data_IF_138845423993
#
_entry.id   IF_138845423993
#
_cell.length_a   1.000
_cell.length_b   1.000
_cell.length_c   1.000
_cell.angle_alpha   90.00
_cell.angle_beta   90.00
_cell.angle_gamma   90.00
#
_symmetry.space_group_name_H-M   'P 1'
#
loop_
_entity.id
_entity.type
_entity.pdbx_description
1 polymer ?
#
# COMPACT_ATOMS: atom_id res chain seq x y z
N UNK A 1 -11.40 -7.17 18.31
CA UNK A 1 -10.04 -6.75 17.24
C UNK A 1 -9.32 -5.62 17.46
N UNK A 2 -8.21 -6.17 16.93
CA UNK A 2 -7.11 -5.07 16.72
C UNK A 2 -7.49 -3.82 16.40
N UNK A 3 -8.40 -3.45 15.27
CA UNK A 3 -8.58 -2.50 14.49
C UNK A 3 -9.83 -1.64 15.40
N UNK A 4 -10.27 -2.22 16.65
CA UNK A 4 -11.68 -1.68 17.01
C UNK A 4 -10.74 -1.04 18.46
N UNK A 5 -9.69 -1.86 19.02
CA UNK A 5 -8.56 -1.43 19.92
C UNK A 5 -8.24 -0.29 19.51
N UNK A 6 -7.79 0.09 18.28
CA UNK A 6 -7.13 1.32 17.73
C UNK A 6 -7.89 2.14 17.57
N UNK A 7 -9.32 1.98 17.57
CA UNK A 7 -10.14 3.27 17.35
C UNK A 7 -10.43 3.91 18.86
N UNK A 8 -10.70 2.75 19.46
CA UNK A 8 -10.86 3.02 20.83
C UNK A 8 -9.71 3.65 21.59
N UNK A 9 -8.39 3.55 21.12
CA UNK A 9 -7.42 4.55 21.56
C UNK A 9 -7.15 5.96 21.15
N UNK A 10 -8.09 6.20 19.97
CA UNK A 10 -7.82 7.51 19.15
C UNK A 10 -7.57 7.62 17.96
N UNK A 11 -7.46 6.61 17.31
CA UNK A 11 -7.16 6.52 15.82
C UNK A 11 -8.68 6.46 15.44
N UNK A 12 -7.97 7.25 13.79
CA UNK A 12 -8.67 7.65 12.80
C UNK A 12 -8.68 6.52 11.71
N UNK A 13 -9.07 5.36 11.14
CA UNK A 13 -8.67 5.02 10.13
C UNK A 13 -10.08 5.03 9.09
N UNK A 14 -9.19 5.64 7.68
CA UNK A 14 -9.83 5.96 6.76
C UNK A 14 -9.36 5.84 5.72
N UNK A 15 -10.09 6.03 4.60
CA UNK A 15 -9.71 5.70 2.64
C UNK A 15 -10.03 7.39 2.69
N UNK A 16 -9.30 8.00 2.35
CA UNK A 16 -8.91 9.00 1.31
C UNK A 16 -10.00 9.43 0.01
N UNK A 17 -10.74 10.60 -0.26
CA UNK A 17 -11.26 10.85 -1.17
C UNK A 17 -10.02 11.10 -2.19
N UNK A 18 -10.71 11.15 -3.82
CA UNK A 18 -9.52 11.16 -4.62
C UNK A 18 -9.28 12.56 -4.67
N UNK A 19 -10.38 14.08 -4.33
CA UNK A 19 -9.72 15.62 -3.91
C UNK A 19 -8.63 15.52 -2.78
N UNK A 20 -9.09 14.42 -1.78
CA UNK A 20 -7.95 14.95 -0.66
C UNK A 20 -6.47 14.17 -1.04
N UNK A 21 -6.85 13.27 -1.72
CA UNK A 21 -5.12 12.31 -2.43
C UNK A 21 -4.17 13.06 -2.34
N UNK A 22 -3.87 14.16 -3.12
CA UNK A 22 -2.64 15.52 -3.13
C UNK A 22 -1.97 15.66 -2.10
N UNK A 23 -2.81 16.05 -1.29
CA UNK A 23 -2.17 16.26 0.54
C UNK A 23 -2.42 14.59 1.10
N UNK A 24 -3.32 13.99 1.17
CA UNK A 24 -2.79 12.55 1.88
C UNK A 24 -1.79 11.86 1.27
N UNK A 25 -1.18 12.09 -0.17
CA UNK A 25 -0.28 11.33 -0.74
C UNK A 25 1.31 12.20 0.07
N UNK A 26 1.48 13.49 -0.05
CA UNK A 26 2.63 14.39 1.14
C UNK A 26 2.91 13.46 1.93
N UNK A 27 1.54 13.59 3.33
CA UNK A 27 1.94 12.85 4.17
C UNK A 27 2.21 11.49 4.19
N UNK A 28 2.22 10.99 3.62
CA UNK A 28 2.48 9.46 3.12
C UNK A 28 3.53 9.27 2.99
N UNK A 29 4.10 10.07 1.89
CA UNK A 29 5.86 10.31 1.28
C UNK A 29 6.72 11.04 2.10
N UNK A 30 6.09 11.61 3.65
CA UNK A 30 7.11 12.36 4.51
C UNK A 30 7.17 10.92 5.29
N UNK A 31 6.09 10.12 6.02
CA UNK A 31 6.19 8.97 6.55
C UNK A 31 7.25 7.74 6.08
N UNK A 32 6.58 7.90 4.40
CA UNK A 32 7.35 6.81 3.45
C UNK A 32 8.67 6.86 3.87
N UNK A 33 9.90 8.46 3.26
CA UNK A 33 10.78 8.72 3.68
C UNK A 33 11.63 8.32 4.75
N UNK A 34 10.97 8.71 6.10
CA UNK A 34 11.36 8.60 7.36
C UNK A 34 11.33 6.67 7.87
N UNK A 35 10.57 5.88 7.41
CA UNK A 35 10.61 4.44 7.47
C UNK A 35 11.42 4.05 6.74
N UNK A 36 11.73 4.24 5.18
CA UNK A 36 12.70 3.67 4.40
C UNK A 36 13.64 4.08 4.24
N UNK A 37 14.14 5.03 4.55
CA UNK A 37 15.58 5.90 4.60
C UNK A 37 16.72 4.87 4.41
N UNK A 38 16.39 3.85 5.28
CA UNK A 38 17.49 3.16 5.85
C UNK A 38 17.30 1.38 4.85
N UNK A 39 16.52 1.38 3.94
CA UNK A 39 16.07 0.47 2.91
C UNK A 39 17.04 0.45 2.11
N UNK A 40 17.51 -1.00 2.09
CA UNK A 40 19.11 -1.33 0.77
C UNK A 40 18.47 -1.05 -0.57
N UNK A 41 17.40 -1.32 -0.92
CA UNK A 41 16.70 -0.63 -2.19
C UNK A 41 16.23 0.47 -2.69
N UNK A 42 16.06 1.34 -1.22
CA UNK A 42 15.25 2.99 -0.96
C UNK A 42 16.12 3.59 -1.72
N UNK A 43 15.58 3.96 -3.15
CA UNK A 43 16.14 5.67 -3.19
C UNK A 43 15.30 6.83 -3.18
N UNK A 44 15.65 7.61 -2.25
CA UNK A 44 14.87 8.73 -2.04
C UNK A 44 15.14 9.70 -3.22
N UNK A 45 12.83 10.47 -3.55
CA UNK A 45 13.20 10.97 -4.29
C UNK A 45 12.51 12.22 -3.90
N UNK A 46 12.79 13.06 -4.92
CA UNK A 46 12.09 14.61 -3.91
C UNK A 46 10.88 14.49 -4.12
N UNK A 47 9.87 15.22 -2.70
CA UNK A 47 8.49 15.43 -3.40
C UNK A 47 7.78 15.75 -4.16
N UNK A 48 8.26 16.36 -5.27
CA UNK A 48 7.90 16.77 -6.30
C UNK A 48 7.92 15.21 -7.59
N UNK A 49 8.69 14.60 -7.40
CA UNK A 49 9.29 13.42 -8.29
C UNK A 49 8.08 12.77 -7.71
N UNK A 50 8.02 12.50 -6.34
CA UNK A 50 6.68 11.84 -5.52
C UNK A 50 5.78 12.01 -6.25
N UNK A 51 5.17 13.19 -6.20
CA UNK A 51 3.62 13.62 -6.57
C UNK A 51 3.38 13.57 -7.97
N UNK A 52 4.53 13.66 -9.09
CA UNK A 52 4.50 13.28 -10.43
C UNK A 52 4.02 12.11 -10.61
N UNK A 53 4.61 11.11 -9.61
CA UNK A 53 4.86 9.53 -10.23
C UNK A 53 2.85 9.56 -9.48
N UNK A 54 2.67 9.90 -8.07
CA UNK A 54 1.23 9.70 -7.54
C UNK A 54 0.52 10.75 -8.44
N UNK A 55 0.47 11.46 -9.17
CA UNK A 55 -0.61 12.19 -9.85
C UNK A 55 -0.79 11.28 -11.24
N UNK A 56 0.34 10.43 -11.79
CA UNK A 56 0.25 9.76 -12.87
C UNK A 56 -0.98 8.25 -12.51
N UNK A 57 -0.37 7.65 -11.22
CA UNK A 57 -1.09 6.76 -10.74
C UNK A 57 -2.62 6.56 -9.90
N UNK A 58 -2.76 7.69 -9.97
CA UNK A 58 -4.10 7.91 -9.16
C UNK A 58 -4.82 7.57 -9.89
N UNK A 59 -5.61 7.47 -11.00
CA UNK A 59 -6.54 6.86 -11.82
C UNK A 59 -6.88 5.35 -11.87
N UNK A 60 -5.89 4.57 -11.58
CA UNK A 60 -5.47 3.22 -11.30
C UNK A 60 -5.58 3.30 -10.10
N UNK A 61 -5.62 3.72 -9.38
CA UNK A 61 -5.36 3.49 -7.37
C UNK A 61 -7.05 3.44 -7.40
N UNK A 62 -7.45 2.25 -6.47
CA UNK A 62 -8.52 2.01 -6.15
C UNK A 62 -8.78 2.86 -4.31
N UNK A 63 -9.47 4.04 -4.48
CA UNK A 63 -8.98 4.65 -2.81
C UNK A 63 -9.77 3.60 -2.02
N UNK A 64 -10.44 2.97 -2.16
CA UNK A 64 -11.09 1.77 -0.90
C UNK A 64 -10.20 1.04 -0.33
N UNK A 65 -8.82 0.84 -1.36
CA UNK A 65 -7.81 -0.35 -0.92
C UNK A 65 -6.48 0.96 -0.25
N UNK A 66 -7.16 1.65 -0.44
CA UNK A 66 -6.09 3.02 0.50
C UNK A 66 -6.50 3.10 1.74
N UNK A 67 -5.26 2.76 2.54
CA UNK A 67 -5.76 3.20 4.40
C UNK A 67 -5.22 3.81 4.98
N UNK A 68 -5.33 5.00 5.77
CA UNK A 68 -4.80 5.96 6.38
C UNK A 68 -5.39 5.88 7.79
N UNK A 69 -4.35 5.74 9.11
CA UNK A 69 -4.61 5.53 10.28
C UNK A 69 -3.91 7.47 10.56
N UNK A 70 -4.72 7.86 11.45
CA UNK A 70 -4.60 9.15 11.95
C UNK A 70 -4.31 9.06 13.49
N UNK A 71 -3.57 9.59 14.49
CA UNK A 71 -3.60 10.30 15.73
C UNK A 71 -3.43 11.41 16.22
N UNK A 72 -4.67 11.91 16.22
CA UNK A 72 -4.41 13.49 17.07
C UNK A 72 -3.84 14.70 15.70
N UNK A 73 -4.50 14.07 14.20
CA UNK A 73 -4.35 14.48 13.05
C UNK A 73 -3.42 14.30 12.22
N UNK A 74 -2.35 13.48 12.94
CA UNK A 74 -0.71 13.59 12.49
C UNK A 74 -1.08 12.00 11.84
N UNK A 75 -0.33 11.83 10.80
CA UNK A 75 -0.47 10.61 10.06
C UNK A 75 0.42 9.46 10.58
N UNK A 76 -0.18 7.99 11.23
CA UNK A 76 0.58 7.37 12.25
C UNK A 76 0.91 6.18 11.22
N UNK A 77 0.24 6.09 10.04
CA UNK A 77 0.50 4.88 9.55
C UNK A 77 -0.43 4.40 7.87
N UNK A 78 0.15 4.40 7.01
CA UNK A 78 -0.69 3.77 5.92
C UNK A 78 -0.41 2.31 5.26
N UNK A 79 -2.06 2.10 4.76
CA UNK A 79 -1.38 0.46 3.72
C UNK A 79 -1.88 1.14 2.32
N UNK A 80 -1.54 0.90 1.56
CA UNK A 80 -2.02 0.85 -0.03
C UNK A 80 -2.00 0.17 -0.62
N UNK A 81 -2.57 -0.56 -1.13
CA UNK A 81 -3.10 -1.96 -2.08
C UNK A 81 -3.21 -1.66 -3.58
N UNK A 82 -3.35 -2.13 -4.54
CA UNK A 82 -3.46 -1.70 -5.80
C UNK A 82 -4.22 -2.86 -6.65
N UNK A 83 -5.22 -2.93 -7.54
CA UNK A 83 -5.63 -4.01 -8.63
C UNK A 83 -3.98 -4.60 -9.38
N UNK A 84 -4.39 -5.88 -9.16
CA UNK A 84 -3.02 -6.02 -9.98
C UNK A 84 -3.68 -6.35 -11.26
N UNK A 85 -2.66 -4.95 -11.75
CA UNK A 85 -2.87 -5.05 -13.47
C UNK A 85 -1.92 -5.40 -14.39
N UNK A 86 -1.11 -6.59 -13.94
CA UNK A 86 0.07 -7.64 -14.09
C UNK A 86 0.91 -6.82 -15.32
N UNK A 87 1.19 -6.94 -16.65
CA UNK A 87 1.99 -6.23 -17.88
C UNK A 87 1.05 -5.20 -18.21
N UNK A 88 -0.22 -4.66 -18.11
CA UNK A 88 -0.70 -3.89 -18.72
C UNK A 88 -0.21 -2.50 -18.28
N UNK A 89 0.08 -2.37 -17.53
CA UNK A 89 0.97 -1.04 -16.35
C UNK A 89 2.22 -0.45 -17.31
N UNK A 90 2.68 -1.47 -17.93
CA UNK A 90 3.49 -1.09 -19.14
C UNK A 90 3.22 -1.27 -20.54
N UNK A 91 2.23 -1.55 -20.99
CA UNK A 91 1.95 -1.42 -22.44
C UNK A 91 1.40 0.27 -22.85
N UNK A 92 1.43 0.55 -24.16
CA UNK A 92 0.86 1.39 -24.73
C UNK A 92 -0.16 1.54 -24.11
N UNK A 93 -0.65 2.94 -23.94
CA UNK A 93 -2.27 3.29 -23.94
C UNK A 93 -3.09 3.09 -24.63
N UNK A 94 -3.38 2.26 -25.46
CA UNK A 94 -4.84 2.26 -26.37
C UNK A 94 -5.74 2.23 -26.14
N UNK A 95 -7.01 2.50 -26.44
CA UNK A 95 -7.88 2.55 -26.17
C UNK A 95 -8.41 1.57 -25.55
N UNK A 96 -8.18 0.25 -26.14
CA UNK A 96 -8.19 -1.38 -25.84
C UNK A 96 -7.44 -1.43 -24.38
N UNK A 97 -6.44 -1.31 -23.86
CA UNK A 97 -5.59 -1.23 -23.03
C UNK A 97 -6.09 -0.54 -22.03
N UNK A 98 -6.62 0.83 -22.05
CA UNK A 98 -7.55 1.34 -20.89
C UNK A 98 -9.21 0.82 -20.60
N UNK A 99 -9.04 0.05 -21.75
CA UNK A 99 -10.89 -0.32 -21.92
C UNK A 99 -10.60 -1.51 -20.38
N UNK A 100 -9.08 -2.22 -20.40
CA UNK A 100 -8.78 -3.75 -19.95
C UNK A 100 -8.60 -3.00 -18.36
N UNK A 101 -7.91 -1.86 -18.21
CA UNK A 101 -7.29 -1.02 -17.11
C UNK A 101 -8.65 -1.02 -16.07
N UNK A 102 -9.40 -0.60 -16.85
CA UNK A 102 -10.74 0.46 -15.88
C UNK A 102 -11.69 -1.33 -15.69
N UNK A 103 -11.31 -1.84 -16.51
CA UNK A 103 -12.33 -3.32 -16.10
C UNK A 103 -11.95 -3.89 -14.69
N UNK A 104 -10.19 -4.11 -15.30
CA UNK A 104 -9.79 -4.92 -13.96
C UNK A 104 -9.60 -3.72 -12.74
N UNK A 105 -9.45 -2.67 -12.44
CA UNK A 105 -10.23 -1.79 -11.75
C UNK A 105 -11.26 -1.61 -11.05
N UNK A 106 -12.16 -2.27 -11.68
CA UNK A 106 -13.73 -2.35 -11.38
C UNK A 106 -14.30 -3.66 -10.53
N UNK A 107 -13.62 -5.10 -11.45
CA UNK A 107 -13.50 -6.38 -11.18
C UNK A 107 -12.33 -7.02 -10.61
N UNK A 108 -11.40 -6.33 -9.91
CA UNK A 108 -10.13 -7.44 -9.65
C UNK A 108 -10.14 -8.50 -8.81
N UNK A 109 -9.16 -9.48 -9.32
CA UNK A 109 -9.17 -10.52 -9.05
C UNK A 109 -8.41 -11.03 -7.70
N UNK A 110 -6.93 -10.01 -7.98
CA UNK A 110 -6.61 -9.90 -7.01
C UNK A 110 -5.82 -7.92 -6.80
N UNK A 111 -5.61 -7.99 -5.52
CA UNK A 111 -5.06 -7.03 -5.07
C UNK A 111 -3.55 -7.26 -4.71
N UNK A 112 -2.93 -6.25 -4.95
CA UNK A 112 -1.45 -6.37 -4.68
C UNK A 112 -1.09 -5.11 -3.37
N UNK A 113 -0.64 -5.88 -2.22
CA UNK A 113 0.11 -4.74 -1.08
C UNK A 113 1.35 -3.92 -1.75
N UNK A 114 0.98 -2.96 -2.20
CA UNK A 114 2.15 -1.79 -2.69
C UNK A 114 3.14 -1.51 -1.53
N UNK A 115 2.80 -0.80 -0.45
CA UNK A 115 3.22 0.08 0.83
C UNK A 115 2.77 -0.29 1.82
N UNK A 116 3.27 -0.59 3.01
CA UNK A 116 2.49 -0.88 4.26
C UNK A 116 3.70 -0.43 5.34
N UNK A 117 3.45 1.14 5.92
CA UNK A 117 4.26 1.99 7.26
C UNK A 117 3.50 2.32 7.79
N UNK A 118 3.76 2.20 8.99
CA UNK A 118 3.75 2.46 10.33
C UNK A 118 4.88 3.15 11.11
N UNK A 119 3.96 4.47 11.94
CA UNK A 119 5.38 4.64 12.32
C UNK A 119 5.39 4.03 13.89
N UNK A 120 7.14 4.06 13.98
CA UNK A 120 7.63 2.82 14.67
C UNK A 120 6.98 2.86 16.62
N UNK A 121 6.34 3.90 16.62
CA UNK A 121 5.48 4.59 17.99
C UNK A 121 4.54 3.59 18.22
N UNK A 122 3.43 3.19 17.13
CA UNK A 122 2.51 2.29 17.16
C UNK A 122 2.17 0.97 16.72
N UNK A 123 3.35 -0.31 17.52
CA UNK A 123 3.57 -1.29 16.86
C UNK A 123 2.12 -2.11 17.02
N UNK A 124 1.93 -3.01 16.02
CA UNK A 124 0.86 -3.28 15.71
C UNK A 124 -0.45 -2.71 14.72
N UNK A 125 -0.69 -1.47 14.50
CA UNK A 125 -1.44 -0.55 14.03
C UNK A 125 -1.20 -0.91 12.39
N UNK A 126 -0.44 -1.77 12.10
CA UNK A 126 -0.42 -2.62 10.79
C UNK A 126 -1.44 -3.77 10.39
N UNK A 127 -1.61 -4.20 11.43
CA UNK A 127 -2.85 -5.21 11.72
C UNK A 127 -4.09 -4.71 12.09
N UNK A 128 -4.57 -3.69 12.44
CA UNK A 128 -5.10 -2.65 12.05
C UNK A 128 -5.43 -2.11 10.88
N UNK A 129 -4.50 -1.35 10.10
CA UNK A 129 -4.78 -1.26 8.75
C UNK A 129 -4.93 -2.26 7.69
N UNK A 130 -4.55 -3.50 8.21
CA UNK A 130 -4.60 -4.96 6.80
C UNK A 130 -6.40 -5.41 7.00
N UNK A 131 -6.70 -5.14 8.19
CA UNK A 131 -7.81 -5.53 8.38
C UNK A 131 -8.83 -4.71 7.48
N UNK A 132 -9.19 -3.61 6.93
CA UNK A 132 -10.27 -2.89 6.27
C UNK A 132 -10.07 -3.64 5.15
N UNK A 133 -8.76 -3.55 4.47
CA UNK A 133 -8.49 -3.96 3.50
C UNK A 133 -8.33 -5.75 2.64
N UNK A 134 -8.17 -6.31 3.64
CA UNK A 134 -8.97 -8.05 3.32
C UNK A 134 -10.03 -7.97 3.64
N UNK A 135 -11.07 -7.04 4.42
CA UNK A 135 -12.59 -7.33 4.51
C UNK A 135 -13.05 -7.02 2.94
N UNK A 136 -12.63 -6.31 2.46
CA UNK A 136 -13.07 -5.28 1.24
C UNK A 136 -12.70 -6.32 -0.06
N UNK A 137 -11.52 -6.95 0.00
CA UNK A 137 -10.35 -7.83 -0.75
C UNK A 137 -11.67 -9.58 -0.60
N UNK A 138 -12.24 -10.08 0.39
CA UNK A 138 -13.11 -10.48 0.49
C UNK A 138 -14.24 -10.22 -0.34
N UNK A 139 -15.22 -9.61 0.67
CA UNK A 139 -16.18 -8.95 -0.14
C UNK A 139 -15.97 -8.98 -1.69
N UNK A 140 -15.38 -8.44 -2.35
CA UNK A 140 -15.25 -9.16 -3.82
C UNK A 140 -14.53 -10.43 -4.55
N UNK A 141 -14.69 -10.99 -3.37
CA UNK A 141 -13.99 -12.02 -3.94
C UNK A 141 -12.59 -12.18 -4.67
N UNK A 142 -11.65 -11.12 -4.14
CA UNK A 142 -10.18 -10.78 -4.81
C UNK A 142 -9.50 -11.91 -3.84
N UNK A 143 -7.91 -12.25 -4.20
CA UNK A 143 -6.86 -12.56 -3.75
C UNK A 143 -6.18 -11.46 -3.28
N UNK A 144 -5.36 -11.44 -2.31
CA UNK A 144 -4.22 -10.47 -2.12
C UNK A 144 -2.79 -11.10 -2.10
N UNK A 145 -1.47 -10.21 -2.45
CA UNK A 145 -0.58 -10.29 -2.33
C UNK A 145 0.36 -9.70 -1.58
N UNK A 146 1.11 -9.92 -1.21
CA UNK A 146 2.02 -8.87 -0.44
C UNK A 146 3.16 -8.38 -1.51
N UNK A 147 3.78 -7.10 -1.81
CA UNK A 147 4.94 -7.13 -2.09
C UNK A 147 6.31 -7.90 -1.58
N UNK A 148 7.38 -7.37 -1.86
CA UNK A 148 8.46 -7.46 -1.20
C UNK A 148 8.45 -7.12 0.22
N UNK A 149 8.80 -8.17 1.18
CA UNK A 149 8.94 -7.78 2.36
C UNK A 149 10.91 -8.10 3.07
N UNK A 150 11.31 -7.25 3.70
CA UNK A 150 12.60 -7.21 4.02
C UNK A 150 12.45 -7.71 5.45
N UNK A 151 13.25 -9.01 5.23
CA UNK A 151 13.59 -10.15 6.41
C UNK A 151 13.79 -9.54 7.57
N UNK A 152 14.31 -8.60 8.24
CA UNK A 152 14.42 -7.76 9.33
C UNK A 152 13.62 -7.10 9.61
N UNK A 153 11.53 -6.57 8.90
CA UNK A 153 10.97 -5.69 9.72
C UNK A 153 9.87 -6.69 10.26
N UNK A 154 9.11 -5.91 10.76
CA UNK A 154 8.08 -6.52 12.15
C UNK A 154 7.07 -7.19 11.09
N UNK A 155 6.72 -6.10 9.98
CA UNK A 155 5.92 -6.74 8.80
C UNK A 155 6.01 -8.53 8.65
N UNK A 156 7.05 -9.09 8.30
CA UNK A 156 7.08 -10.73 8.08
C UNK A 156 6.44 -11.20 9.40
N UNK A 157 6.25 -10.52 10.50
CA UNK A 157 4.78 -11.85 11.11
C UNK A 157 3.34 -11.63 11.10
N UNK A 158 3.21 -10.64 10.11
CA UNK A 158 1.69 -10.33 9.64
C UNK A 158 1.45 -11.42 9.11
N UNK A 159 2.50 -11.41 7.48
CA UNK A 159 2.50 -12.77 6.84
C UNK A 159 2.12 -14.02 7.61
N UNK A 160 2.50 -14.36 8.79
CA UNK A 160 3.09 -15.85 8.84
C UNK A 160 1.07 -16.11 9.66
N UNK A 161 0.34 -15.18 9.91
CA UNK A 161 -0.77 -15.86 10.35
C UNK A 161 -2.22 -15.77 8.87
N UNK A 162 -1.18 -15.00 8.04
CA UNK A 162 -1.79 -15.51 6.73
C UNK A 162 -1.57 -16.66 5.65
N UNK A 163 -2.91 -17.60 5.35
CA UNK A 163 -2.45 -18.78 4.61
C UNK A 163 -1.89 -18.45 3.63
N UNK A 164 -0.88 -18.92 3.22
CA UNK A 164 -0.45 -18.40 1.49
C UNK A 164 1.03 -18.87 1.41
N UNK A 165 1.46 -18.82 -0.63
CA UNK A 165 2.53 -19.62 -0.46
C UNK A 165 3.50 -18.14 -0.17
N UNK A 166 4.44 -18.44 0.17
CA UNK A 166 5.68 -17.25 0.56
C UNK A 166 7.05 -18.01 -0.72
N UNK A 167 7.63 -16.97 -1.22
CA UNK A 167 8.30 -16.64 -2.40
C UNK A 167 9.40 -16.00 -1.28
N UNK A 168 10.86 -16.65 -1.55
CA UNK A 168 11.89 -15.62 -1.06
C UNK A 168 12.12 -15.61 -2.30
N UNK A 169 12.55 -14.08 -2.36
CA UNK A 169 14.00 -13.24 -3.48
C UNK A 169 15.50 -12.85 -2.57
N UNK A 170 16.55 -13.18 -3.18
CA UNK A 170 17.70 -12.50 -2.91
C UNK A 170 18.05 -11.68 -3.96
N UNK A 171 18.82 -10.14 -3.56
CA UNK A 171 19.31 -9.26 -4.04
C UNK A 171 20.86 -9.78 -4.12
N UNK A 172 21.24 -9.79 -5.74
CA UNK A 172 22.74 -10.20 -5.93
C UNK A 172 23.26 -8.67 -6.70
N UNK A 173 24.50 -8.43 -5.76
CA UNK A 173 25.07 -7.47 -6.75
C UNK A 173 26.35 -7.66 -7.47
N UNK A 174 26.72 -7.44 -8.54
CA UNK A 174 27.55 -7.92 -9.44
C UNK A 174 28.92 -7.03 -9.23
N UNK A 175 29.86 -6.83 -8.95
CA UNK A 175 30.89 -6.05 -9.32
C UNK A 175 31.70 -6.08 -10.43
N UNK A 176 31.41 -5.46 -11.46
CA UNK A 176 31.50 -4.94 -12.71
C UNK A 176 33.51 -4.25 -12.63
#
# INVERSE_FOLDING_TARGET
HRFESFEEAGFTICSPKKKEWEEASLQVFELLNRLYQNFPIYRSISSQQFSRIFQKYQHILDFSMVKLAYKEGKLAGFLIAMPDYGSLVYQKLTPLNLAKLFWTKRFPKRYMIMYLGVDEEFLGLGSALAYPIFKEAQKRQASAIGALIHQKTVTRHYAAELQGDKHEYGLFELDL
#
